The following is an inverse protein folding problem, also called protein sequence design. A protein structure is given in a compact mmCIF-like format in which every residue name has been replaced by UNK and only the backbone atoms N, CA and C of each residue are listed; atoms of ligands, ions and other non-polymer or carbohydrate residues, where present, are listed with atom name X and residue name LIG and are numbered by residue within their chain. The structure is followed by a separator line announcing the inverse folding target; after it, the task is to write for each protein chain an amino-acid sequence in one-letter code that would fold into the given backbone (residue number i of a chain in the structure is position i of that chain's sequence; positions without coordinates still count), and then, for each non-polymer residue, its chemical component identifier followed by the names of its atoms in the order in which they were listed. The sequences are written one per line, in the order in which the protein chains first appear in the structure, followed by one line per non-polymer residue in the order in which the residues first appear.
data_IF_087269223280
#
_entry.id   IF_087269223280
#
_cell.length_a   1.000
_cell.length_b   1.000
_cell.length_c   1.000
_cell.angle_alpha   90.00
_cell.angle_beta   90.00
_cell.angle_gamma   90.00
#
_symmetry.space_group_name_H-M   'P 1'
#
loop_
_entity.id
_entity.type
_entity.pdbx_description
1 polymer ?
#
# COMPACT_ATOMS: atom_id res chain seq x y z
N UNK A 1 -16.89 -6.62 0.23
CA UNK A 1 -17.41 -7.59 1.31
C UNK A 1 -16.15 -7.36 2.44
N UNK A 2 -16.67 -8.03 3.56
CA UNK A 2 -16.22 -7.81 4.26
C UNK A 2 -14.58 -9.19 4.34
N UNK A 3 -13.26 -8.83 4.70
CA UNK A 3 -12.43 -9.53 4.64
C UNK A 3 -12.41 -10.89 5.50
N UNK A 4 -12.54 -11.89 5.07
CA UNK A 4 -12.65 -13.28 5.90
C UNK A 4 -11.58 -13.54 6.92
N UNK A 5 -11.49 -13.93 7.95
CA UNK A 5 -10.86 -13.90 9.23
C UNK A 5 -9.53 -14.78 9.06
N UNK A 6 -9.71 -15.45 7.95
CA UNK A 6 -8.56 -16.49 7.15
C UNK A 6 -8.12 -15.84 6.76
N UNK A 7 -7.90 -14.25 6.13
CA UNK A 7 -6.95 -13.58 5.29
C UNK A 7 -6.18 -12.69 6.49
N UNK A 8 -5.08 -12.60 6.27
CA UNK A 8 -3.85 -12.44 7.15
C UNK A 8 -2.80 -11.71 6.31
N UNK A 9 -1.64 -10.92 7.25
CA UNK A 9 -0.78 -10.31 5.95
C UNK A 9 0.42 -11.22 5.34
N UNK A 10 -0.12 -12.82 5.94
CA UNK A 10 0.94 -13.82 5.47
C UNK A 10 0.14 -14.81 4.22
N UNK A 11 -1.15 -14.22 3.95
CA UNK A 11 -1.85 -14.93 2.62
C UNK A 11 -3.49 -13.86 2.48
N UNK A 12 -2.54 -12.88 2.06
CA UNK A 12 -3.63 -11.56 1.55
C UNK A 12 -3.93 -12.31 -0.21
N UNK A 13 -4.27 -13.96 -0.48
CA UNK A 13 -4.28 -14.45 -1.75
C UNK A 13 -6.03 -13.58 -2.08
N UNK A 14 -6.03 -13.21 -3.00
CA UNK A 14 -7.78 -13.22 -3.87
C UNK A 14 -7.54 -11.79 -4.97
N UNK A 15 -8.98 -11.27 -4.37
CA UNK A 15 -9.19 -9.59 -5.43
C UNK A 15 -9.62 -9.31 -4.17
N UNK A 16 -9.13 -7.63 -4.27
CA UNK A 16 -9.48 -6.49 -3.64
C UNK A 16 -9.54 -5.53 -4.18
N UNK A 17 -11.07 -4.80 -4.22
CA UNK A 17 -11.59 -3.75 -5.27
C UNK A 17 -11.46 -2.78 -3.79
N UNK A 18 -11.21 -1.46 -4.78
CA UNK A 18 -10.89 -0.39 -3.49
C UNK A 18 -12.27 -0.13 -3.42
N UNK A 19 -12.19 0.81 -1.72
CA UNK A 19 -13.34 0.94 -1.08
C UNK A 19 -13.74 2.67 -0.92
N UNK A 20 -14.10 3.59 -2.47
CA UNK A 20 -13.83 4.54 -2.34
C UNK A 20 -14.49 5.85 -1.23
N UNK A 21 -15.60 5.08 -0.41
CA UNK A 21 -16.04 5.44 0.21
C UNK A 21 -15.59 5.63 2.04
N UNK A 22 -15.13 4.59 2.13
CA UNK A 22 -13.77 4.60 3.45
C UNK A 22 -12.67 4.76 3.12
N UNK A 23 -11.80 4.10 2.14
CA UNK A 23 -10.82 5.37 1.56
C UNK A 23 -10.46 6.42 2.32
N UNK A 24 -9.52 7.34 2.60
CA UNK A 24 -9.85 8.07 2.98
C UNK A 24 -9.85 9.15 1.38
N UNK A 25 -10.76 9.49 1.07
CA UNK A 25 -11.06 10.69 0.13
C UNK A 25 -9.82 11.59 0.35
N UNK A 26 -8.60 10.98 -0.65
CA UNK A 26 -7.20 12.10 -1.02
C UNK A 26 -8.81 13.17 -1.50
N UNK A 27 -8.31 14.27 -0.91
CA UNK A 27 -9.56 15.33 -1.32
C UNK A 27 -8.79 15.70 -2.51
N UNK A 28 -8.85 14.92 -3.25
CA UNK A 28 -8.45 15.24 -4.51
C UNK A 28 -9.18 16.12 -5.88
N UNK A 29 -10.72 16.12 -5.23
CA UNK A 29 -11.58 17.56 -5.69
C UNK A 29 -11.28 18.97 -5.15
N UNK A 30 -10.82 18.82 -3.72
CA UNK A 30 -10.46 19.62 -3.37
C UNK A 30 -8.64 20.43 -3.42
N UNK A 31 -8.20 19.41 -3.67
CA UNK A 31 -6.67 19.89 -3.74
C UNK A 31 -5.80 19.97 -5.22
N UNK A 32 -6.93 20.31 -6.48
CA UNK A 32 -6.42 21.03 -7.41
C UNK A 32 -6.63 22.47 -7.37
N UNK A 33 -7.21 22.92 -6.48
CA UNK A 33 -7.16 25.03 -6.49
C UNK A 33 -5.67 25.51 -5.91
N UNK A 34 -4.87 24.19 -5.21
CA UNK A 34 -3.91 24.93 -3.84
C UNK A 34 -2.57 24.30 -4.32
N UNK A 35 -1.92 23.50 -5.32
CA UNK A 35 -0.43 23.01 -5.74
C UNK A 35 -0.14 21.65 -5.01
N UNK A 36 -1.01 20.78 -5.70
CA UNK A 36 -0.40 19.52 -4.78
C UNK A 36 0.78 19.09 -5.63
N UNK A 37 2.12 18.40 -4.54
CA UNK A 37 2.80 17.80 -5.22
C UNK A 37 2.33 16.60 -6.27
N UNK A 38 3.54 16.36 -7.54
CA UNK A 38 3.19 15.40 -8.42
C UNK A 38 2.91 13.75 -7.58
N UNK A 39 3.91 13.33 -6.76
CA UNK A 39 3.71 12.36 -5.84
C UNK A 39 2.45 11.98 -5.11
N UNK A 40 1.85 12.94 -4.89
CA UNK A 40 0.60 13.00 -4.26
C UNK A 40 -0.72 12.43 -5.25
N UNK A 41 -0.50 13.01 -6.47
CA UNK A 41 -1.15 12.40 -7.87
C UNK A 41 -1.39 11.08 -8.13
N UNK A 42 -0.16 10.31 -7.98
CA UNK A 42 0.18 9.27 -7.81
C UNK A 42 -0.36 8.02 -6.73
N UNK A 43 -0.15 8.64 -5.60
CA UNK A 43 -0.24 8.23 -4.95
C UNK A 43 -2.31 7.54 -4.99
N UNK A 44 -3.50 8.95 -5.52
CA UNK A 44 -4.26 8.91 -5.66
C UNK A 44 -4.67 8.26 -7.26
N UNK A 45 -3.89 8.19 -7.87
CA UNK A 45 -4.16 7.15 -8.62
C UNK A 45 -3.80 5.72 -8.30
N UNK A 46 -3.20 5.14 -8.05
CA UNK A 46 -2.96 4.05 -7.08
C UNK A 46 -4.08 3.72 -5.85
N UNK A 47 -5.01 4.47 -5.41
CA UNK A 47 -6.23 4.29 -4.57
C UNK A 47 -7.26 3.81 -5.57
N UNK A 48 -7.07 4.20 -6.64
CA UNK A 48 -8.70 3.84 -7.38
C UNK A 48 -8.36 2.30 -8.23
N UNK A 49 -7.82 1.66 -7.65
CA UNK A 49 -7.88 0.01 -8.52
C UNK A 49 -8.15 -1.43 -7.69
N UNK A 50 -8.56 -2.14 -8.42
CA UNK A 50 -8.50 -3.52 -7.95
C UNK A 50 -7.23 -3.97 -7.65
N UNK A 51 -6.80 -4.63 -6.45
CA UNK A 51 -5.79 -5.64 -6.97
C UNK A 51 -6.36 -6.92 -6.80
N UNK A 52 -5.48 -7.63 -7.48
CA UNK A 52 -5.53 -9.49 -7.55
C UNK A 52 -3.80 -9.66 -6.88
N UNK A 53 -4.01 -10.28 -6.20
CA UNK A 53 -2.89 -10.56 -5.51
C UNK A 53 -2.61 -12.01 -5.14
N UNK A 54 -1.40 -12.66 -5.62
CA UNK A 54 -0.61 -13.83 -5.21
C UNK A 54 0.45 -13.56 -4.73
N UNK A 55 0.64 -14.60 -3.57
CA UNK A 55 0.87 -15.02 -2.65
C UNK A 55 1.85 -16.10 -2.01
N UNK A 56 3.00 -16.45 -2.22
CA UNK A 56 3.42 -17.65 -2.38
C UNK A 56 4.71 -17.84 -1.61
N UNK A 57 5.55 -18.73 -0.90
CA UNK A 57 6.64 -19.15 -0.53
C UNK A 57 7.75 -19.63 -1.25
N UNK A 58 8.67 -19.26 -1.65
CA UNK A 58 10.05 -19.59 -2.53
C UNK A 58 10.85 -20.80 -1.24
N UNK A 59 11.59 -21.46 -2.15
CA UNK A 59 12.43 -22.84 -1.47
C UNK A 59 13.32 -22.24 -0.26
N UNK A 60 13.56 -20.72 0.01
CA UNK A 60 14.09 -20.34 1.04
C UNK A 60 13.08 -19.79 2.08
N UNK A 61 11.64 -19.96 1.47
CA UNK A 61 10.31 -19.51 2.92
C UNK A 61 10.58 -18.11 2.61
N UNK A 62 10.81 -17.41 1.89
CA UNK A 62 10.47 -15.92 1.91
C UNK A 62 9.21 -15.73 1.11
N UNK A 63 8.64 -14.83 1.05
CA UNK A 63 7.00 -14.83 0.57
C UNK A 63 7.25 -13.59 -0.69
N UNK A 64 7.27 -14.31 -1.75
CA UNK A 64 6.94 -13.97 -3.09
C UNK A 64 5.26 -13.09 -3.23
N UNK A 65 5.21 -12.22 -3.50
CA UNK A 65 4.07 -11.20 -3.55
C UNK A 65 3.91 -10.44 -5.14
N UNK A 66 3.24 -11.36 -5.87
CA UNK A 66 2.63 -10.28 -7.25
C UNK A 66 1.37 -9.90 -6.92
N UNK A 67 1.34 -8.71 -7.02
CA UNK A 67 -0.03 -7.70 -7.12
C UNK A 67 -0.25 -7.57 -8.51
N UNK A 68 -0.90 -7.69 -8.93
CA UNK A 68 -1.74 -6.90 -10.66
C UNK A 68 -2.82 -5.83 -9.89
N UNK A 69 -2.41 -4.67 -10.02
CA UNK A 69 -3.13 -3.34 -9.79
C UNK A 69 -4.40 -3.48 -11.45
N UNK A 70 -4.70 -3.78 -11.55
CA UNK A 70 -6.20 -3.03 -12.87
C UNK A 70 -7.27 -1.98 -11.82
N UNK A 71 -6.79 -0.91 -12.61
CA UNK A 71 -7.60 0.39 -12.69
C UNK A 71 -8.89 -0.16 -13.47
N UNK A 72 -10.02 1.12 -12.79
CA UNK A 72 -11.25 1.29 -13.58
C UNK A 72 -10.95 1.66 -14.56
N UNK A 73 -11.64 1.26 -15.53
CA UNK A 73 -11.92 2.17 -16.95
C UNK A 73 -11.25 1.82 -18.23
N UNK A 74 -10.73 0.28 -18.11
CA UNK A 74 -10.37 -0.31 -19.27
C UNK A 74 -8.86 0.27 -19.50
N UNK A 75 -7.91 0.72 -19.02
CA UNK A 75 -6.52 1.36 -18.44
C UNK A 75 -6.09 -0.36 -18.62
N UNK A 76 -4.51 0.35 -18.96
CA UNK A 76 -3.83 -1.24 -18.78
C UNK A 76 -3.48 -1.34 -17.41
N UNK A 77 -3.64 -3.13 -16.81
CA UNK A 77 -3.20 -3.59 -15.49
C UNK A 77 -1.42 -3.16 -15.29
N UNK A 78 -1.34 -3.75 -14.54
CA UNK A 78 0.11 -3.12 -13.74
C UNK A 78 0.55 -4.30 -12.95
N UNK A 79 1.36 -4.78 -13.30
CA UNK A 79 1.98 -5.64 -12.33
C UNK A 79 3.55 -5.56 -11.67
N UNK A 80 3.36 -5.59 -10.21
CA UNK A 80 4.14 -5.03 -9.03
C UNK A 80 4.89 -6.64 -8.71
N UNK A 81 5.80 -7.01 -8.41
CA UNK A 81 6.28 -8.09 -8.17
C UNK A 81 7.50 -7.67 -7.06
N UNK A 82 6.89 -8.15 -5.68
CA UNK A 82 8.28 -8.10 -4.51
C UNK A 82 8.49 -9.58 -3.71
N UNK A 83 9.71 -9.67 -2.91
CA UNK A 83 10.36 -10.65 -2.32
C UNK A 83 10.16 -9.93 -1.18
N UNK A 84 9.13 -10.33 -0.14
CA UNK A 84 9.29 -10.07 1.72
C UNK A 84 10.87 -10.24 2.02
N UNK A 85 12.03 -10.10 1.67
CA UNK A 85 13.18 -10.08 2.54
C UNK A 85 13.92 -8.93 2.46
N UNK A 86 13.64 -7.78 2.74
CA UNK A 86 14.19 -6.82 2.93
C UNK A 86 15.17 -6.59 2.38
N UNK A 87 15.56 -7.09 1.42
CA UNK A 87 16.55 -6.29 0.22
C UNK A 87 16.31 -4.96 -0.74
N UNK A 88 16.75 -4.53 -0.73
CA UNK A 88 16.79 -3.34 -2.11
C UNK A 88 16.99 -3.87 -3.04
N UNK A 89 16.02 -3.01 -4.17
CA UNK A 89 15.31 -3.88 -5.48
C UNK A 89 15.08 -2.15 -6.27
N UNK A 90 16.46 -2.05 -7.10
CA UNK A 90 16.09 -1.12 -7.90
C UNK A 90 15.25 -0.94 -9.42
N UNK A 91 14.21 -0.45 -9.43
CA UNK A 91 13.80 -0.44 -11.03
C UNK A 91 12.57 0.53 -11.32
N UNK A 92 12.37 0.75 -12.53
CA UNK A 92 12.01 1.80 -13.39
C UNK A 92 10.45 1.54 -13.29
N UNK A 93 9.65 2.09 -12.36
CA UNK A 93 8.28 1.83 -11.95
C UNK A 93 7.49 2.85 -13.18
N UNK A 94 6.22 1.67 -13.28
CA UNK A 94 5.92 2.83 -14.62
C UNK A 94 4.92 4.03 -13.88
N UNK A 95 4.22 4.28 -13.01
CA UNK A 95 3.98 4.79 -12.42
C UNK A 95 5.27 6.03 -11.52
N UNK A 96 6.06 5.35 -11.12
CA UNK A 96 7.00 6.35 -10.44
C UNK A 96 8.71 6.47 -10.37
N UNK A 97 8.51 6.13 -11.98
CA UNK A 97 10.22 6.39 -12.65
C UNK A 97 11.13 5.38 -11.71
N UNK A 98 12.22 5.82 -11.95
CA UNK A 98 13.76 5.17 -10.83
C UNK A 98 13.27 5.09 -9.45
N UNK A 99 12.79 3.90 -8.90
CA UNK A 99 12.56 3.76 -7.37
C UNK A 99 13.82 2.30 -6.80
N UNK A 100 13.91 2.82 -5.74
CA UNK A 100 14.58 1.67 -4.91
C UNK A 100 13.15 1.09 -3.81
N UNK A 101 13.16 0.37 -3.82
CA UNK A 101 11.88 -0.45 -3.17
C UNK A 101 12.07 -1.50 -2.33
N UNK A 102 12.13 -1.61 -1.31
CA UNK A 102 12.00 -3.11 0.10
C UNK A 102 10.54 -3.34 0.48
N UNK A 103 11.14 -4.66 1.15
CA UNK A 103 9.36 -5.06 0.94
C UNK A 103 9.84 -6.36 2.18
N UNK A 104 8.87 -6.19 3.79
CA UNK A 104 9.02 -7.04 4.93
C UNK A 104 7.55 -7.36 5.19
N UNK A 105 7.62 -8.20 5.74
CA UNK A 105 6.79 -8.74 7.33
C UNK A 105 7.00 -8.47 8.56
N UNK A 106 6.88 -7.27 9.35
CA UNK A 106 7.33 -6.92 10.68
C UNK A 106 6.37 -6.58 11.82
N UNK A 107 7.21 -6.92 13.03
CA UNK A 107 5.84 -6.40 14.75
C UNK A 107 5.45 -5.08 13.89
N UNK A 108 4.63 -4.51 13.93
CA UNK A 108 3.80 -3.42 13.98
C UNK A 108 4.53 -2.55 15.08
N UNK A 109 5.27 -2.47 15.92
CA UNK A 109 6.10 -1.89 16.65
C UNK A 109 7.71 -1.24 15.97
N UNK A 110 8.09 -1.96 15.17
CA UNK A 110 9.14 -2.10 14.62
C UNK A 110 8.83 -0.85 13.57
N UNK A 111 7.60 -0.59 13.14
CA UNK A 111 7.40 0.96 12.31
C UNK A 111 8.07 2.11 12.82
N UNK A 112 8.85 2.66 12.21
CA UNK A 112 9.43 4.26 12.90
C UNK A 112 8.55 5.31 12.64
N UNK A 113 7.25 4.81 12.27
CA UNK A 113 6.46 6.30 12.30
C UNK A 113 5.23 5.87 12.85
N UNK A 114 4.65 6.87 13.74
CA UNK A 114 3.28 6.71 14.46
C UNK A 114 2.31 6.36 13.85
N UNK A 115 1.99 7.30 12.80
CA UNK A 115 0.98 7.20 11.48
C UNK A 115 0.71 5.27 11.00
N UNK A 116 1.93 4.84 10.71
CA UNK A 116 2.46 3.51 9.94
C UNK A 116 1.79 2.97 10.76
N UNK A 117 1.40 3.30 12.71
CA UNK A 117 1.45 2.03 13.87
C UNK A 117 0.24 2.33 14.07
N UNK A 118 -0.88 2.90 13.87
CA UNK A 118 -1.91 2.93 14.38
C UNK A 118 -3.38 2.95 13.61
N UNK A 119 -4.51 2.50 14.07
CA UNK A 119 -5.61 2.37 13.75
C UNK A 119 -5.56 1.19 12.83
N UNK A 120 -5.39 0.14 12.93
CA UNK A 120 -5.23 -1.99 12.73
C UNK A 120 -6.46 -2.09 13.38
N UNK A 121 -6.82 -3.06 13.26
CA UNK A 121 -7.59 -4.14 13.82
C UNK A 121 -6.75 -4.40 15.34
N UNK A 122 -7.78 -4.47 16.15
CA UNK A 122 -7.69 -5.13 17.61
C UNK A 122 -6.50 -6.65 17.39
N UNK A 123 -5.55 -6.64 18.25
CA UNK A 123 -4.47 -7.47 18.38
C UNK A 123 -3.65 -7.67 17.34
N UNK A 124 -3.55 -6.61 15.95
CA UNK A 124 -2.49 -6.84 15.14
C UNK A 124 -1.15 -6.86 15.53
N UNK A 125 -0.60 -7.44 15.45
CA UNK A 125 1.19 -7.63 15.93
C UNK A 125 1.86 -7.74 14.76
N UNK A 126 1.50 -8.08 13.37
CA UNK A 126 2.52 -7.77 12.24
C UNK A 126 1.33 -7.19 11.17
N UNK A 127 2.71 -6.30 10.29
CA UNK A 127 2.34 -6.09 9.21
C UNK A 127 3.04 -6.25 7.95
N UNK A 128 2.60 -6.28 6.82
CA UNK A 128 3.18 -5.90 5.76
C UNK A 128 4.17 -5.08 5.35
N UNK A 129 5.07 -4.25 5.49
CA UNK A 129 5.79 -2.77 4.97
C UNK A 129 6.49 -2.79 3.70
N UNK A 130 6.27 -2.28 3.20
CA UNK A 130 6.41 -1.33 1.81
C UNK A 130 7.77 0.09 2.10
N UNK A 131 9.00 -0.24 1.50
CA UNK A 131 9.39 1.41 2.04
C UNK A 131 10.01 1.80 0.67
N UNK A 132 9.75 2.67 -0.23
CA UNK A 132 10.60 3.48 -1.37
C UNK A 132 11.22 4.68 -1.12
N UNK A 133 12.08 4.73 -1.77
CA UNK A 133 13.16 5.53 -1.87
C UNK A 133 13.16 6.44 -3.58
N UNK A 134 12.33 7.17 -3.81
CA UNK A 134 12.27 7.87 -5.21
C UNK A 134 13.55 8.46 -5.64
N UNK A 135 14.49 8.24 -6.52
CA UNK A 135 15.64 8.18 -7.09
C UNK A 135 15.69 9.21 -7.88
N UNK A 136 14.91 9.73 -9.08
CA UNK A 136 14.11 10.46 -9.20
C UNK A 136 13.43 12.02 -8.76
N UNK A 137 13.27 11.94 -7.55
CA UNK A 137 12.90 12.75 -6.78
C UNK A 137 13.41 12.63 -5.43
N UNK A 138 14.93 13.63 -4.97
CA UNK A 138 15.89 13.34 -4.11
C UNK A 138 14.94 13.56 -2.85
N UNK A 139 15.66 12.51 -1.71
CA UNK A 139 14.56 12.87 -0.55
C UNK A 139 13.33 12.78 -0.57
N UNK A 140 12.96 12.38 -0.92
CA UNK A 140 11.11 11.50 -1.42
C UNK A 140 11.15 10.24 -0.88
N UNK A 141 10.49 9.90 0.10
CA UNK A 141 10.33 8.66 0.60
C UNK A 141 8.81 7.92 1.04
N UNK A 142 8.53 6.77 0.20
CA UNK A 142 6.75 6.55 0.28
C UNK A 142 7.23 4.71 1.17
N UNK A 143 6.63 5.04 2.11
CA UNK A 143 5.89 4.08 2.80
C UNK A 143 4.63 3.51 2.95
N UNK A 144 4.01 2.10 3.14
CA UNK A 144 3.27 1.88 2.85
C UNK A 144 3.14 0.69 4.38
N UNK A 145 2.12 0.88 5.19
CA UNK A 145 1.89 -0.20 6.06
C UNK A 145 0.58 -1.10 5.89
N UNK A 146 0.73 -2.32 5.28
CA UNK A 146 -0.62 -3.26 4.65
C UNK A 146 -0.74 -3.82 5.82
N UNK A 147 -2.40 -4.23 6.44
CA UNK A 147 -3.00 -5.12 6.92
C UNK A 147 -4.52 -4.93 7.17
N UNK A 148 -5.16 -4.79 8.75
CA UNK A 148 -6.55 -5.07 7.92
C UNK A 148 -6.94 -4.05 9.14
N UNK A 149 -8.57 -3.70 9.02
CA UNK A 149 -8.81 -2.59 10.07
C UNK A 149 -10.68 -2.72 10.24
N UNK A 150 -11.12 -2.42 11.06
CA UNK A 150 -12.54 -2.94 11.50
C UNK A 150 -12.97 -1.07 11.44
N UNK A 151 -14.05 -1.09 10.79
CA UNK A 151 -15.22 0.23 10.74
C UNK A 151 -16.34 -0.47 10.72
N UNK A 152 -17.16 -0.19 11.54
CA UNK A 152 -18.82 -0.24 11.78
C UNK A 152 -18.94 -1.95 12.16
N UNK A 153 -17.99 -2.93 12.51
CA UNK A 153 -17.80 -4.20 12.64
C UNK A 153 -17.42 -4.83 11.56
N UNK A 154 -17.49 -4.50 10.56
CA UNK A 154 -16.78 -5.22 9.44
C UNK A 154 -15.22 -4.69 8.96
N UNK A 155 -14.98 -6.15 8.42
CA UNK A 155 -13.61 -6.12 8.82
C UNK A 155 -12.75 -5.47 6.83
N UNK A 156 -11.31 -4.47 6.66
CA UNK A 156 -11.76 -4.53 5.61
C UNK A 156 -10.11 -4.88 5.24
N UNK A 157 -9.29 -5.07 4.32
CA UNK A 157 -8.05 -4.86 3.70
C UNK A 157 -7.63 -3.79 3.80
N UNK A 158 -6.59 -3.21 4.26
CA UNK A 158 -5.81 -1.23 4.32
C UNK A 158 -4.66 -1.04 3.99
N UNK A 159 -4.10 -0.35 3.46
CA UNK A 159 -2.90 -0.19 3.28
C UNK A 159 -2.95 1.58 3.36
N UNK A 160 -1.98 2.18 4.81
CA UNK A 160 -1.58 2.98 5.30
C UNK A 160 -0.54 3.79 4.35
N UNK A 161 -0.40 4.58 3.68
CA UNK A 161 0.81 5.52 3.15
C UNK A 161 0.98 6.58 3.21
N UNK A 162 2.01 6.45 3.90
CA UNK A 162 2.86 7.86 4.44
C UNK A 162 4.26 8.24 2.92
N UNK A 163 3.80 9.15 2.50
CA UNK A 163 4.98 10.36 2.23
C UNK A 163 6.05 10.91 2.35
N UNK A 164 6.86 10.92 2.56
CA UNK A 164 7.42 12.18 3.17
C UNK A 164 8.67 12.54 2.46
N UNK A 165 9.30 14.06 2.52
CA UNK A 165 10.70 14.76 1.87
C UNK A 165 11.37 15.29 2.69
N UNK A 166 12.29 15.54 2.16
CA UNK A 166 13.87 16.20 3.09
C UNK A 166 13.51 17.35 3.79
N UNK A 167 12.27 18.46 2.53
CA UNK A 167 12.25 19.70 3.26
C UNK A 167 11.02 19.53 4.52
N UNK A 168 10.60 18.49 4.64
CA UNK A 168 9.21 18.67 6.03
C UNK A 168 8.15 18.21 4.99
N UNK A 169 7.90 18.41 3.93
CA UNK A 169 6.34 17.72 3.64
C UNK A 169 6.16 16.36 3.99
N UNK A 170 5.11 15.94 4.02
CA UNK A 170 4.58 14.92 4.59
C UNK A 170 3.29 14.65 4.30
N UNK A 171 2.90 13.55 3.78
CA UNK A 171 1.40 13.31 3.48
C UNK A 171 0.41 11.94 3.77
N UNK A 172 -0.43 11.92 4.26
CA UNK A 172 -1.14 10.75 5.03
C UNK A 172 -2.02 10.14 4.02
N UNK A 173 -2.41 9.16 3.95
CA UNK A 173 -3.33 8.87 3.37
C UNK A 173 -4.00 7.10 3.56
N UNK A 174 -5.13 6.53 3.73
CA UNK A 174 -5.58 5.13 4.14
C UNK A 174 -6.03 4.80 2.81
N UNK A 175 -5.64 3.88 2.25
CA UNK A 175 -6.57 2.62 0.97
C UNK A 175 -7.35 1.78 1.95
N UNK A 176 -8.64 1.65 1.43
CA UNK A 176 -9.35 0.41 2.23
C UNK A 176 -9.87 -0.70 0.89
N UNK A 177 -9.79 -1.58 0.96
CA UNK A 177 -10.34 -2.57 0.21
C UNK A 177 -11.27 -3.45 0.64
N UNK A 178 -12.36 -3.78 -0.33
CA UNK A 178 -13.63 -4.84 -0.20
C UNK A 178 -12.68 -6.13 -0.65
N UNK A 179 -13.00 -6.74 -0.08
CA UNK A 179 -12.51 -8.68 -0.34
C UNK A 179 -13.87 -8.98 -1.52
N UNK A 180 -13.38 -9.96 -3.15
CA UNK A 180 -14.20 -9.80 -3.53
C UNK A 180 -14.42 -11.48 -3.62
N UNK A 181 -13.28 -12.34 -3.77
CA UNK A 181 -12.55 -13.93 -3.70
C UNK A 181 -11.38 -14.07 -4.20
#
# INVERSE_FOLDING_TARGET
MAAPSSKTVQDLNGSWTANNNLSEESSAEILKLQGVSWLTRKVIAMANVTLIIDQRKDESGNILLDIENKPSGGLPATQEKRVLNWKPVELNHGLFGNIRGRSRICKLADLDDDYLRQGWEDGTEEVMHFKTEHLDSKGVVTQQAIGFIVFDGTRYHARRVLVTKDDGERLETKLVYDYQC
#
